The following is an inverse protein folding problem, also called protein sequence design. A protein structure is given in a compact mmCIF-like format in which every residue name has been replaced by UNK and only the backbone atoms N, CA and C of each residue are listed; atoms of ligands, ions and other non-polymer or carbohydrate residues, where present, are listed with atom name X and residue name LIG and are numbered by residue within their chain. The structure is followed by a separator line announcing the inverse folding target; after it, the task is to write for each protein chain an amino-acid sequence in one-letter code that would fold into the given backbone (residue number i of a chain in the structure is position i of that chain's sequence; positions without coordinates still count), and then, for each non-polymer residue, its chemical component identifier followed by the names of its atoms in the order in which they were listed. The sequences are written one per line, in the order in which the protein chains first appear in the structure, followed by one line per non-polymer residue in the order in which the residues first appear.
data_IF_819722221054
#
_entry.id   IF_819722221054
#
_cell.length_a   1.000
_cell.length_b   1.000
_cell.length_c   1.000
_cell.angle_alpha   90.00
_cell.angle_beta   90.00
_cell.angle_gamma   90.00
#
_symmetry.space_group_name_H-M   'P 1'
#
loop_
_entity.id
_entity.type
_entity.pdbx_description
1 polymer ?
#
# COMPACT_ATOMS: atom_id res chain seq x y z
N UNK A 1 -1.66 8.95 23.23
CA UNK A 1 -2.73 8.57 22.58
C UNK A 1 -2.70 8.75 21.04
N UNK A 2 -2.31 7.81 20.35
CA UNK A 2 -1.87 7.56 18.80
C UNK A 2 -3.54 8.67 18.27
N UNK A 3 -3.15 9.83 17.71
CA UNK A 3 -4.05 10.44 17.10
C UNK A 3 -4.29 10.04 15.63
N UNK A 4 -5.60 9.14 15.82
CA UNK A 4 -6.46 8.68 14.43
C UNK A 4 -6.44 9.71 13.57
N UNK A 5 -5.56 9.11 12.41
CA UNK A 5 -5.38 9.90 11.02
C UNK A 5 -6.93 9.63 10.63
N UNK A 6 -7.43 11.03 10.16
CA UNK A 6 -8.73 10.72 9.51
C UNK A 6 -8.86 10.50 7.83
N UNK A 7 -9.24 9.84 7.13
CA UNK A 7 -9.52 10.00 6.19
C UNK A 7 -10.55 9.91 5.09
N UNK A 8 -11.04 10.66 4.10
CA UNK A 8 -11.97 10.85 3.23
C UNK A 8 -13.12 9.40 3.14
N UNK A 9 -14.14 9.33 3.85
CA UNK A 9 -14.96 8.18 3.44
C UNK A 9 -15.07 7.13 2.15
N UNK A 10 -15.68 8.91 1.11
CA UNK A 10 -15.99 8.83 -0.25
C UNK A 10 -14.72 7.83 -0.83
N UNK A 11 -13.77 8.29 -0.71
CA UNK A 11 -12.14 7.97 -1.85
C UNK A 11 -11.38 6.50 -0.91
N UNK A 12 -11.44 6.62 0.43
CA UNK A 12 -11.78 5.06 1.62
C UNK A 12 -13.07 3.87 0.18
N UNK A 13 -14.24 4.03 0.37
CA UNK A 13 -15.24 3.76 -0.67
C UNK A 13 -14.90 2.89 -1.89
N UNK A 14 -14.51 4.32 -2.39
CA UNK A 14 -13.96 3.85 -3.62
C UNK A 14 -12.87 3.06 -4.34
N UNK A 15 -11.77 3.04 -2.79
CA UNK A 15 -10.90 2.02 -2.92
C UNK A 15 -10.83 0.59 -2.45
N UNK A 16 -12.23 0.56 -2.29
CA UNK A 16 -12.82 -0.59 -1.73
C UNK A 16 -13.38 -1.53 -2.69
N UNK A 17 -14.19 -0.68 -3.83
CA UNK A 17 -15.02 -0.83 -4.65
C UNK A 17 -14.25 -1.46 -5.85
N UNK A 18 -13.17 -0.29 -6.40
CA UNK A 18 -11.94 -0.87 -7.14
C UNK A 18 -11.46 -1.92 -6.97
N UNK A 19 -11.06 -2.32 -6.07
CA UNK A 19 -10.12 -3.79 -5.82
C UNK A 19 -11.50 -5.00 -5.32
N UNK A 20 -13.06 -4.62 -5.28
CA UNK A 20 -13.98 -5.89 -5.46
C UNK A 20 -13.81 -6.36 -6.52
N UNK A 21 -13.30 -5.35 -7.81
CA UNK A 21 -13.61 -5.48 -8.92
C UNK A 21 -12.33 -6.35 -9.68
N UNK A 22 -11.36 -6.63 -8.92
CA UNK A 22 -9.88 -6.82 -9.85
C UNK A 22 -9.89 -8.35 -9.47
N UNK A 23 -9.84 -8.92 -10.90
CA UNK A 23 -9.63 -10.27 -10.88
C UNK A 23 -8.18 -10.33 -10.90
N UNK A 24 -7.15 -10.81 -9.49
CA UNK A 24 -5.84 -11.22 -9.39
C UNK A 24 -5.37 -12.30 -9.06
N UNK A 25 -4.27 -13.40 -9.92
CA UNK A 25 -3.76 -14.62 -9.57
C UNK A 25 -4.19 -14.25 -7.81
N UNK A 26 -3.54 -15.97 -7.76
CA UNK A 26 -3.65 -16.37 -6.11
C UNK A 26 -2.08 -15.89 -5.72
N UNK A 27 -0.95 -15.52 -6.56
CA UNK A 27 0.27 -14.55 -5.75
C UNK A 27 -0.17 -13.34 -5.74
N UNK A 28 -0.66 -12.81 -6.84
CA UNK A 28 -0.93 -11.34 -6.35
C UNK A 28 -1.78 -10.86 -5.07
N UNK A 29 -3.10 -12.07 -5.42
CA UNK A 29 -3.57 -11.90 -3.87
C UNK A 29 -2.95 -11.62 -2.68
N UNK A 30 -1.82 -13.37 -2.29
CA UNK A 30 -1.74 -13.50 -1.01
C UNK A 30 -0.58 -12.29 -0.47
N UNK A 31 0.45 -11.53 -2.17
CA UNK A 31 1.36 -10.53 -1.77
C UNK A 31 0.62 -9.06 -1.16
N UNK A 32 -0.54 -9.02 -1.99
CA UNK A 32 -1.61 -7.74 -1.35
C UNK A 32 -2.40 -7.78 -0.06
N UNK A 33 -2.37 -9.13 0.30
CA UNK A 33 -3.20 -9.76 1.51
C UNK A 33 -2.14 -9.77 2.40
N UNK A 34 -0.83 -10.18 2.29
CA UNK A 34 0.72 -9.85 3.25
C UNK A 34 0.62 -8.69 3.06
N UNK A 35 1.02 -7.80 2.40
CA UNK A 35 0.97 -6.14 2.43
C UNK A 35 -0.01 -5.76 4.27
N UNK A 36 -1.14 -5.58 3.49
CA UNK A 36 -2.49 -5.14 3.69
C UNK A 36 -2.49 -5.35 5.49
N UNK A 37 -1.96 -6.55 5.95
CA UNK A 37 -1.71 -6.82 7.21
C UNK A 37 -0.88 -6.37 7.93
N UNK A 38 0.68 -5.79 7.37
CA UNK A 38 1.29 -4.87 7.57
C UNK A 38 0.86 -3.58 8.49
N UNK A 39 0.61 -2.85 6.98
CA UNK A 39 0.17 -1.86 7.09
C UNK A 39 -1.44 -1.51 8.55
N UNK A 40 -2.00 -2.40 8.07
CA UNK A 40 -3.20 -2.06 9.17
C UNK A 40 -2.80 -2.47 10.32
N UNK A 41 -1.40 -2.59 11.19
CA UNK A 41 -1.25 -2.58 12.16
C UNK A 41 -1.04 -0.69 12.95
N UNK A 42 -0.72 0.02 11.94
CA UNK A 42 -0.51 0.89 12.00
C UNK A 42 -1.76 2.63 11.39
N UNK A 43 -2.19 1.50 10.68
CA UNK A 43 -3.49 2.54 9.69
C UNK A 43 -5.01 2.07 10.27
N UNK A 44 -5.85 2.98 10.77
CA UNK A 44 -7.24 2.69 10.57
C UNK A 44 -8.00 2.67 9.71
N UNK A 45 -7.33 1.92 8.81
CA UNK A 45 -8.41 1.70 7.37
C UNK A 45 -9.26 0.52 7.08
N UNK A 46 -10.01 0.52 6.69
CA UNK A 46 -10.57 -1.13 6.52
C UNK A 46 -9.85 -1.75 5.63
N UNK A 47 -9.63 -3.34 5.76
CA UNK A 47 -8.64 -4.14 5.16
C UNK A 47 -8.62 -4.35 3.70
N UNK A 48 -10.14 -3.71 3.06
CA UNK A 48 -10.43 -4.19 1.53
C UNK A 48 -10.05 -2.69 1.25
N UNK A 49 -10.17 -1.23 1.71
CA UNK A 49 -9.89 0.04 1.27
C UNK A 49 -7.70 -0.22 0.78
N UNK A 50 -7.46 -0.72 2.33
CA UNK A 50 -5.86 -1.21 2.26
C UNK A 50 -5.54 -1.45 0.58
N UNK A 51 -5.65 -3.10 0.60
CA UNK A 51 -5.88 -3.79 -0.70
C UNK A 51 -5.59 -2.90 -1.56
N UNK A 52 -6.87 -2.33 -1.63
CA UNK A 52 -7.24 -1.04 -3.00
C UNK A 52 -5.98 -0.20 -3.37
N UNK A 53 -5.77 0.70 -1.96
CA UNK A 53 -4.08 1.34 -2.01
C UNK A 53 -3.47 0.73 -2.52
N UNK A 54 -3.12 -0.21 -2.25
CA UNK A 54 -2.03 -1.25 -2.53
C UNK A 54 -1.93 -1.50 -4.63
N UNK A 55 -2.92 -2.14 -4.61
CA UNK A 55 -2.82 -2.54 -5.80
C UNK A 55 -2.86 -1.88 -7.06
N UNK A 56 -3.44 -0.74 -6.35
CA UNK A 56 -3.04 1.08 -7.13
C UNK A 56 -1.95 1.09 -7.40
N UNK A 57 -1.15 1.25 -6.28
CA UNK A 57 0.61 1.83 -6.15
C UNK A 57 0.83 0.61 -6.54
N UNK A 58 0.84 -0.50 -6.62
CA UNK A 58 1.39 -1.99 -7.77
C UNK A 58 1.20 -1.74 -8.89
N UNK A 59 0.27 -0.92 -9.61
CA UNK A 59 -0.26 -0.74 -10.54
C UNK A 59 0.50 0.61 -11.46
N UNK A 60 0.60 1.61 -10.32
CA UNK A 60 0.76 2.48 -11.17
C UNK A 60 2.57 2.52 -11.25
N UNK A 61 3.43 2.02 -10.52
CA UNK A 61 5.00 1.08 -10.22
C UNK A 61 4.78 0.85 -11.85
N UNK A 62 4.16 -0.32 -11.83
CA UNK A 62 4.07 -1.00 -13.05
C UNK A 62 4.17 -0.37 -14.37
N UNK A 63 2.99 0.59 -14.13
CA UNK A 63 3.08 1.10 -15.61
C UNK A 63 3.97 2.21 -15.88
N UNK A 64 5.04 3.12 -14.11
CA UNK A 64 5.89 4.06 -14.32
C UNK A 64 7.26 2.74 -15.27
N UNK A 65 6.89 1.82 -14.64
CA UNK A 65 8.51 1.01 -14.99
C UNK A 65 8.31 0.14 -16.06
N UNK A 66 7.20 -0.50 -17.04
CA UNK A 66 6.88 -1.36 -17.57
C UNK A 66 7.80 -2.73 -17.04
N UNK A 67 7.40 -2.98 -15.91
CA UNK A 67 7.60 -3.67 -15.20
C UNK A 67 6.56 -4.70 -14.90
N UNK A 68 6.72 -5.86 -14.79
CA UNK A 68 5.71 -6.65 -13.90
C UNK A 68 5.25 -7.78 -12.63
N UNK A 69 5.00 -7.78 -11.79
CA UNK A 69 4.90 -7.93 -10.19
C UNK A 69 4.73 -9.75 -9.98
N UNK A 70 4.54 -10.21 -11.62
CA UNK A 70 4.23 -11.29 -11.65
C UNK A 70 5.22 -12.61 -11.09
N UNK A 71 6.65 -11.94 -11.01
CA UNK A 71 7.76 -13.05 -10.81
C UNK A 71 8.20 -12.17 -9.22
N UNK A 72 7.65 -11.48 -8.85
CA UNK A 72 8.06 -10.95 -7.68
C UNK A 72 9.26 -11.40 -6.73
N UNK A 73 8.81 -12.68 -5.99
CA UNK A 73 9.01 -13.28 -5.73
C UNK A 73 10.44 -14.25 -6.11
N UNK A 74 10.69 -14.29 -7.11
CA UNK A 74 11.98 -14.70 -7.79
C UNK A 74 12.91 -13.87 -8.23
N UNK A 75 12.80 -12.44 -7.92
CA UNK A 75 13.73 -11.62 -8.10
C UNK A 75 14.79 -11.30 -7.18
N UNK A 76 15.96 -10.78 -6.98
CA UNK A 76 17.01 -10.69 -6.27
C UNK A 76 16.97 -10.09 -4.96
N UNK A 77 17.13 -10.30 -3.77
CA UNK A 77 16.55 -9.77 -2.14
C UNK A 77 16.67 -7.87 -2.64
N UNK A 78 17.54 -7.67 -2.56
CA UNK A 78 17.78 -6.19 -2.91
C UNK A 78 17.05 -5.62 -3.75
N UNK A 79 16.89 -6.30 -5.18
CA UNK A 79 15.56 -5.50 -6.25
C UNK A 79 14.01 -5.60 -5.44
N UNK A 80 13.94 -6.68 -4.59
CA UNK A 80 12.51 -6.86 -3.99
C UNK A 80 12.66 -5.51 -3.10
N UNK A 81 13.38 -5.22 -2.36
CA UNK A 81 13.60 -4.14 -1.21
C UNK A 81 13.17 -2.85 -1.88
N UNK A 82 14.39 -2.69 -3.09
CA UNK A 82 14.08 -1.36 -4.19
C UNK A 82 12.80 -1.24 -4.02
N UNK A 83 12.20 -2.18 -4.84
CA UNK A 83 10.51 -2.41 -5.36
C UNK A 83 9.55 -1.77 -4.28
N UNK A 84 10.14 -2.47 -3.23
CA UNK A 84 8.30 -2.43 -1.87
C UNK A 84 8.58 -0.81 -1.60
N UNK A 85 10.26 -0.61 -1.43
CA UNK A 85 10.38 0.62 -0.96
C UNK A 85 9.80 2.23 -1.85
N UNK A 86 9.99 1.72 -3.76
CA UNK A 86 9.21 2.47 -4.78
C UNK A 86 7.36 2.50 -4.49
N UNK A 87 7.24 1.00 -4.10
CA UNK A 87 5.40 1.02 -4.36
C UNK A 87 5.44 2.01 -2.95
N UNK A 88 5.85 2.09 -1.68
CA UNK A 88 6.19 2.66 -0.24
C UNK A 88 5.46 3.94 -0.81
N UNK A 89 6.40 4.71 -1.73
CA UNK A 89 6.30 5.89 -1.99
C UNK A 89 5.35 6.28 -2.34
N UNK A 90 5.25 5.43 -3.57
CA UNK A 90 3.47 5.91 -4.43
C UNK A 90 2.45 5.72 -3.75
N UNK A 91 2.20 4.34 -2.78
CA UNK A 91 1.19 4.62 -1.44
C UNK A 91 1.33 5.59 -0.97
N UNK A 92 2.35 6.58 0.09
CA UNK A 92 2.39 7.71 0.28
C UNK A 92 1.68 8.87 -0.52
N UNK A 93 1.95 9.21 -1.69
CA UNK A 93 1.42 10.27 -2.46
C UNK A 93 -0.19 9.59 -2.55
N UNK A 94 -0.65 8.74 -2.96
CA UNK A 94 -1.75 8.14 -2.75
C UNK A 94 -2.55 8.75 -1.70
N UNK A 95 -2.50 7.94 -0.69
CA UNK A 95 -3.02 8.40 0.50
C UNK A 95 -2.77 9.41 1.09
N UNK A 96 -1.71 10.24 0.77
CA UNK A 96 -1.72 11.93 1.09
C UNK A 96 -2.91 12.76 0.76
N UNK A 97 -3.69 11.96 -0.28
CA UNK A 97 -4.71 12.70 -1.11
C UNK A 97 -6.38 12.30 -0.30
N UNK A 98 -5.91 11.36 0.49
CA UNK A 98 -7.08 10.47 1.16
C UNK A 98 -7.48 11.15 2.71
N UNK A 99 -6.21 11.79 3.01
CA UNK A 99 -6.22 12.22 4.89
C UNK A 99 -6.96 12.91 4.78
N UNK A 100 -7.85 14.07 5.61
CA UNK A 100 -8.86 14.96 5.25
C UNK A 100 -7.96 16.42 5.72
N UNK A 101 -7.16 16.06 6.99
CA UNK A 101 -6.17 17.29 7.58
C UNK A 101 -4.77 16.86 7.17
N UNK A 102 -4.28 18.20 6.94
CA UNK A 102 -2.99 18.27 6.25
C UNK A 102 -2.14 18.21 7.96
N UNK A 103 -2.49 18.65 8.40
CA UNK A 103 -1.88 18.27 9.71
C UNK A 103 -1.22 16.75 9.84
N UNK A 104 -2.11 16.21 9.42
CA UNK A 104 -2.17 14.41 10.06
C UNK A 104 -1.17 13.72 9.04
N UNK A 105 -1.24 14.30 7.38
CA UNK A 105 0.45 14.14 6.53
C UNK A 105 1.52 13.02 7.05
N UNK A 106 2.09 13.73 8.27
CA UNK A 106 3.42 13.44 8.56
C UNK A 106 2.99 12.32 9.64
N UNK A 107 2.22 12.07 10.32
CA UNK A 107 1.45 10.73 11.05
C UNK A 107 1.31 9.78 9.67
N UNK A 108 0.32 10.06 8.90
CA UNK A 108 0.97 8.98 7.70
C UNK A 108 1.71 8.39 7.12
N UNK A 109 2.70 9.34 6.64
CA UNK A 109 4.44 9.29 6.05
C UNK A 109 4.85 8.16 7.34
N UNK A 110 4.65 8.28 8.58
CA UNK A 110 5.47 7.76 9.32
C UNK A 110 4.56 6.14 9.73
N UNK A 111 3.90 6.06 9.23
CA UNK A 111 3.24 5.27 9.65
C UNK A 111 3.36 4.39 8.35
N UNK A 112 3.60 4.95 7.23
CA UNK A 112 3.94 4.04 6.18
C UNK A 112 5.17 3.31 6.07
N UNK A 113 6.20 4.44 6.55
CA UNK A 113 7.62 4.50 6.67
C UNK A 113 8.09 2.83 7.52
N UNK A 114 7.00 2.95 8.74
CA UNK A 114 7.28 1.69 9.62
C UNK A 114 7.00 0.36 9.15
N UNK A 115 5.66 0.52 8.34
CA UNK A 115 5.10 -0.47 7.71
C UNK A 115 6.26 -1.02 6.43
N UNK A 116 6.78 -0.12 5.64
CA UNK A 116 7.61 -0.36 4.92
C UNK A 116 8.92 -1.31 5.83
N UNK A 117 9.57 -0.76 6.21
CA UNK A 117 10.50 -1.39 7.27
C UNK A 117 10.45 -2.68 7.83
N UNK A 118 8.97 -3.02 8.30
CA UNK A 118 8.55 -4.28 8.32
C UNK A 118 9.20 -5.31 7.48
N UNK A 119 8.03 -4.82 6.49
CA UNK A 119 7.99 -5.23 4.92
C UNK A 119 9.19 -5.95 4.50
N UNK A 120 10.45 -4.46 4.24
CA UNK A 120 11.39 -5.39 4.06
C UNK A 120 12.67 -6.16 4.99
N UNK A 121 12.23 -6.15 6.29
CA UNK A 121 13.05 -6.98 6.71
C UNK A 121 12.80 -8.36 6.78
N UNK A 122 11.42 -8.38 6.63
CA UNK A 122 10.85 -10.26 6.24
C UNK A 122 11.29 -10.63 4.74
N UNK A 123 11.62 -10.18 4.05
CA UNK A 123 12.73 -10.54 2.80
C UNK A 123 13.95 -11.38 3.47
#
# INVERSE_FOLDING_TARGET
MVSSIEFNKKLISDAEKDYSKLNLSKDQRALIDNAAKVYLNYLNVSEMAMKGFISRAMRDWQLRTKKDLADFMSWPKNEMIQITRDIGKILKEIMTKVVIKSEQIPLLERAIDEAIDISVKNF
#
